data_IF_967571563731
#
_entry.id   IF_967571563731
#
_cell.length_a   1.000
_cell.length_b   1.000
_cell.length_c   1.000
_cell.angle_alpha   90.00
_cell.angle_beta   90.00
_cell.angle_gamma   90.00
#
_symmetry.space_group_name_H-M   'P 1'
#
loop_
_entity.id
_entity.type
_entity.pdbx_description
1 polymer ?
#
# COMPACT_ATOMS: atom_id res chain seq x y z
N UNK A 1 -7.35 -6.98 37.37
CA UNK A 1 -7.09 -6.82 35.90
C UNK A 1 -8.08 -5.70 35.92
N UNK A 2 -8.05 -4.44 35.50
CA UNK A 2 -8.94 -3.29 34.89
C UNK A 2 -9.78 -3.32 34.15
N UNK A 3 -10.96 -3.38 34.90
CA UNK A 3 -12.31 -3.87 34.11
C UNK A 3 -12.36 -2.66 32.48
N UNK A 4 -11.94 -1.57 32.97
CA UNK A 4 -11.49 -0.77 31.56
C UNK A 4 -10.51 -1.39 30.54
N UNK A 5 -9.98 -1.83 30.59
CA UNK A 5 -8.67 -2.47 29.90
C UNK A 5 -9.41 -3.94 28.91
N UNK A 6 -9.86 -4.43 29.85
CA UNK A 6 -10.49 -5.38 29.30
C UNK A 6 -11.56 -5.57 28.49
N UNK A 7 -12.38 -4.47 28.68
CA UNK A 7 -13.12 -3.79 27.70
C UNK A 7 -12.84 -2.85 26.56
N UNK A 8 -11.51 -2.46 26.59
CA UNK A 8 -11.23 -1.88 25.61
C UNK A 8 -10.22 -3.07 24.43
N UNK A 9 -9.85 -4.38 25.13
CA UNK A 9 -9.49 -5.35 24.00
C UNK A 9 -10.47 -6.02 23.97
N UNK A 10 -11.34 -6.02 24.41
CA UNK A 10 -12.95 -7.06 23.76
C UNK A 10 -13.35 -6.09 22.44
N UNK A 11 -13.01 -4.67 22.69
CA UNK A 11 -13.67 -3.77 21.47
C UNK A 11 -12.94 -3.69 20.49
N UNK A 12 -11.57 -3.44 20.48
CA UNK A 12 -10.50 -3.77 19.37
C UNK A 12 -10.35 -5.40 18.97
N UNK A 13 -10.72 -6.31 19.28
CA UNK A 13 -10.61 -7.64 18.95
C UNK A 13 -12.26 -7.70 18.06
N UNK A 14 -13.29 -7.60 19.01
CA UNK A 14 -14.27 -7.53 17.89
C UNK A 14 -14.08 -7.03 16.93
N UNK A 15 -13.47 -5.77 16.67
CA UNK A 15 -13.56 -4.81 15.84
C UNK A 15 -13.00 -5.05 14.20
N UNK A 16 -11.65 -5.95 14.93
CA UNK A 16 -11.17 -6.27 13.83
C UNK A 16 -11.61 -7.95 13.32
N UNK A 17 -12.03 -8.76 13.93
CA UNK A 17 -13.15 -10.27 13.60
C UNK A 17 -14.08 -9.40 12.77
N UNK A 18 -14.78 -7.93 12.95
CA UNK A 18 -15.61 -7.54 12.43
C UNK A 18 -15.47 -6.75 10.74
N UNK A 19 -14.04 -6.40 10.75
CA UNK A 19 -13.74 -5.68 9.72
C UNK A 19 -12.93 -7.20 9.04
N UNK A 20 -12.52 -8.04 9.32
CA UNK A 20 -12.44 -9.28 8.61
C UNK A 20 -13.27 -9.93 8.10
N UNK A 21 -14.87 -9.85 8.53
CA UNK A 21 -16.13 -10.28 7.90
C UNK A 21 -16.39 -9.60 6.90
N UNK A 22 -16.27 -8.66 7.10
CA UNK A 22 -16.53 -7.68 5.69
C UNK A 22 -15.82 -7.85 4.58
N UNK A 23 -14.07 -8.00 4.92
CA UNK A 23 -13.51 -8.16 4.12
C UNK A 23 -13.90 -9.37 3.05
N UNK A 24 -14.09 -10.59 4.41
CA UNK A 24 -14.09 -11.80 3.20
C UNK A 24 -16.28 -11.77 2.67
N UNK A 25 -17.20 -11.11 2.73
CA UNK A 25 -18.28 -10.80 2.62
C UNK A 25 -18.32 -10.16 1.69
N UNK A 26 -17.66 -8.70 1.42
CA UNK A 26 -17.67 -7.81 0.24
C UNK A 26 -17.25 -7.64 -0.35
N UNK A 27 -16.84 -7.97 -1.78
CA UNK A 27 -15.53 -7.89 -2.17
C UNK A 27 -14.55 -6.35 -2.83
N UNK A 28 -16.07 -5.48 -2.94
CA UNK A 28 -16.16 -4.12 -3.25
C UNK A 28 -15.44 -3.00 -2.09
N UNK A 29 -15.62 -3.36 -0.55
CA UNK A 29 -14.90 -2.93 0.49
C UNK A 29 -14.00 -3.72 0.98
N UNK A 30 -13.58 -5.11 0.43
CA UNK A 30 -12.74 -5.83 0.92
C UNK A 30 -10.88 -5.31 0.82
N UNK A 31 -11.02 -4.56 -0.41
CA UNK A 31 -9.18 -3.86 -0.50
C UNK A 31 -9.16 -2.37 0.30
N UNK A 32 -10.62 -1.76 0.34
CA UNK A 32 -10.06 -0.59 1.54
C UNK A 32 -9.61 -0.86 3.07
N UNK A 33 -10.82 -2.28 3.56
CA UNK A 33 -10.74 -2.87 4.78
C UNK A 33 -9.68 -3.60 4.89
N UNK A 34 -8.74 -4.24 3.67
CA UNK A 34 -7.34 -4.91 3.57
C UNK A 34 -5.94 -3.78 4.37
N UNK A 35 -6.48 -3.05 3.61
CA UNK A 35 -5.43 -1.98 3.83
C UNK A 35 -5.41 -0.83 5.18
N UNK A 36 -6.49 -1.24 5.93
CA UNK A 36 -6.67 -1.13 7.60
C UNK A 36 -6.68 -1.83 8.67
N UNK A 37 -6.27 -3.16 8.11
CA UNK A 37 -6.77 -4.71 8.86
C UNK A 37 -5.68 -4.64 10.53
N UNK A 38 -4.60 -4.31 9.59
CA UNK A 38 -3.44 -4.12 11.28
C UNK A 38 -3.84 -3.33 12.52
N UNK A 39 -4.88 -2.10 12.14
CA UNK A 39 -4.80 -0.53 12.88
C UNK A 39 -5.37 -1.24 14.41
N UNK A 40 -6.76 -2.25 14.87
CA UNK A 40 -6.92 -3.08 15.66
C UNK A 40 -5.82 -3.28 16.84
N UNK A 41 -5.31 -4.28 16.23
CA UNK A 41 -4.03 -5.09 16.60
C UNK A 41 -2.88 -3.80 16.87
N UNK A 42 -2.57 -3.22 16.24
CA UNK A 42 -1.63 -2.04 16.11
C UNK A 42 -1.99 -0.94 17.67
N UNK A 43 -3.28 -0.84 17.94
CA UNK A 43 -3.98 0.16 18.81
C UNK A 43 -3.82 -0.59 20.45
N UNK A 44 -4.12 -2.42 20.63
CA UNK A 44 -3.89 -2.89 21.39
C UNK A 44 -2.67 -3.44 21.75
N UNK A 45 -2.02 -3.67 20.99
CA UNK A 45 -0.19 -3.68 21.41
C UNK A 45 0.41 -2.63 21.75
N UNK A 46 0.54 -1.11 21.38
CA UNK A 46 0.68 0.10 21.97
C UNK A 46 -0.22 0.63 23.02
N UNK A 47 -1.19 0.00 23.17
CA UNK A 47 -1.53 0.26 24.66
C UNK A 47 -2.13 0.06 25.83
N UNK A 48 -2.26 -1.31 25.81
CA UNK A 48 -2.68 -2.21 26.40
C UNK A 48 -1.29 -3.25 26.76
N UNK A 49 -0.26 -3.30 25.62
CA UNK A 49 1.05 -3.91 26.15
C UNK A 49 0.83 -5.82 25.36
N UNK A 50 2.43 -5.71 25.18
CA UNK A 50 2.47 -7.69 24.88
C UNK A 50 1.57 -8.29 25.19
N UNK A 51 1.46 -8.42 26.94
CA UNK A 51 0.72 -9.55 27.85
C UNK A 51 -1.40 -9.78 26.79
N UNK A 52 -1.68 -8.53 27.20
CA UNK A 52 -2.97 -8.18 26.36
C UNK A 52 -3.04 -8.35 24.87
N UNK A 53 -1.93 -8.25 24.23
CA UNK A 53 -2.00 -8.12 22.89
C UNK A 53 -1.89 -9.47 22.62
N UNK A 54 -1.30 -10.54 23.13
CA UNK A 54 -1.35 -12.01 23.33
C UNK A 54 -2.49 -12.84 23.45
N UNK A 55 -3.05 -12.08 24.61
CA UNK A 55 -4.72 -12.65 24.82
C UNK A 55 -5.99 -12.25 23.35
N UNK A 56 -5.86 -10.75 23.45
CA UNK A 56 -6.20 -10.43 22.13
C UNK A 56 -6.13 -11.31 20.74
N UNK A 57 -4.86 -11.87 20.32
CA UNK A 57 -4.51 -12.25 19.35
C UNK A 57 -5.12 -13.75 19.40
N UNK A 58 -5.16 -14.64 20.63
CA UNK A 58 -5.70 -15.76 21.19
C UNK A 58 -7.07 -15.47 20.73
N UNK A 59 -8.21 -15.02 20.94
CA UNK A 59 -8.94 -14.68 21.15
C UNK A 59 -9.80 -14.26 20.06
N UNK A 60 -9.17 -13.36 19.48
CA UNK A 60 -9.53 -12.62 17.50
C UNK A 60 -9.15 -14.29 16.63
N UNK A 61 -8.34 -15.08 17.01
CA UNK A 61 -8.04 -16.08 16.06
C UNK A 61 -8.64 -17.29 16.26
N UNK A 62 -9.56 -17.41 17.40
CA UNK A 62 -10.24 -18.88 18.07
C UNK A 62 -11.65 -18.28 17.88
N UNK A 63 -12.13 -17.05 17.64
CA UNK A 63 -13.15 -16.27 16.69
C UNK A 63 -13.38 -16.49 15.63
N UNK A 64 -12.33 -16.57 14.69
CA UNK A 64 -12.02 -16.98 13.24
C UNK A 64 -12.39 -18.02 12.97
N UNK A 65 -11.29 -18.55 13.60
CA UNK A 65 -11.58 -20.62 13.65
C UNK A 65 -12.74 -20.99 14.04
N UNK A 66 -13.67 -20.31 14.85
CA UNK A 66 -15.10 -21.35 15.45
C UNK A 66 -15.80 -20.54 13.74
N UNK A 67 -15.40 -19.41 13.31
CA UNK A 67 -16.57 -18.61 12.03
C UNK A 67 -16.53 -19.32 10.78
N UNK A 68 -15.25 -19.73 10.14
CA UNK A 68 -14.58 -20.42 9.02
C UNK A 68 -13.70 -21.31 9.06
N UNK A 69 -12.88 -21.19 8.25
CA UNK A 69 -12.05 -22.38 8.24
C UNK A 69 -10.36 -22.23 8.96
N UNK A 70 -9.62 -23.24 9.06
CA UNK A 70 -8.21 -23.15 9.42
C UNK A 70 -7.13 -22.11 9.04
N UNK A 71 -7.55 -22.33 7.07
CA UNK A 71 -6.71 -21.53 6.41
C UNK A 71 -7.39 -20.11 6.46
N UNK A 72 -8.46 -19.64 6.64
CA UNK A 72 -8.72 -18.53 6.63
C UNK A 72 -8.30 -17.76 8.32
N UNK A 73 -7.84 -18.70 9.33
CA UNK A 73 -7.41 -18.06 10.51
C UNK A 73 -5.89 -17.81 10.36
N UNK A 74 -5.15 -18.82 9.39
CA UNK A 74 -3.93 -18.51 9.09
C UNK A 74 -3.70 -16.59 8.25
N UNK A 75 -4.85 -17.01 7.34
CA UNK A 75 -4.46 -15.08 6.82
C UNK A 75 -4.77 -14.26 7.63
N UNK A 76 -5.50 -14.34 8.70
CA UNK A 76 -6.04 -13.81 9.33
C UNK A 76 -4.67 -13.40 10.56
N UNK A 77 -4.18 -14.38 11.19
CA UNK A 77 -2.97 -14.17 11.79
C UNK A 77 -1.91 -13.14 11.79
N UNK A 78 -1.90 -13.31 10.18
CA UNK A 78 -0.53 -12.94 9.28
C UNK A 78 -0.66 -11.68 9.05
N UNK A 79 -2.31 -11.23 8.84
CA UNK A 79 -2.58 -9.59 7.96
C UNK A 79 -2.82 -8.93 9.24
N UNK A 80 -3.70 -9.11 9.84
CA UNK A 80 -4.16 -8.83 11.12
C UNK A 80 -3.59 -8.70 12.02
N UNK A 81 -3.32 -9.79 12.86
CA UNK A 81 -2.39 -10.12 14.04
C UNK A 81 -0.93 -9.77 14.24
N UNK A 82 -0.24 -10.30 13.34
CA UNK A 82 1.42 -10.08 13.23
C UNK A 82 1.68 -8.91 12.40
N UNK A 83 0.75 -8.55 11.63
CA UNK A 83 1.51 -7.22 11.40
C UNK A 83 0.95 -6.10 12.33
N UNK A 84 -0.46 -6.35 12.99
CA UNK A 84 -0.85 -4.91 13.62
C UNK A 84 0.34 -4.79 14.49
N UNK A 85 0.57 -5.93 15.64
CA UNK A 85 1.29 -6.20 16.32
C UNK A 85 3.24 -5.63 15.98
N UNK A 86 3.99 -5.58 14.73
CA UNK A 86 4.52 -5.06 14.27
C UNK A 86 4.50 -3.58 13.96
N UNK A 87 3.29 -3.46 13.50
CA UNK A 87 2.93 -1.69 13.72
C UNK A 87 3.20 -1.34 15.10
N UNK A 88 2.27 -1.72 16.11
CA UNK A 88 2.53 -1.42 17.01
C UNK A 88 3.54 -1.12 17.51
N UNK A 89 4.31 -2.45 17.72
CA UNK A 89 6.03 -2.17 18.36
C UNK A 89 6.76 -1.19 17.69
N UNK A 90 6.52 -1.31 16.50
CA UNK A 90 7.17 -0.04 15.36
C UNK A 90 7.25 1.27 16.36
N UNK A 91 5.57 1.47 16.20
CA UNK A 91 4.94 2.56 16.37
C UNK A 91 5.40 3.24 18.17
N UNK A 92 6.28 2.67 18.53
CA UNK A 92 6.16 2.56 20.40
C UNK A 92 8.21 2.70 20.09
N UNK A 93 8.91 2.27 19.06
CA UNK A 93 10.52 2.06 19.24
C UNK A 93 11.00 3.82 18.10
N UNK A 94 9.83 3.75 16.85
CA UNK A 94 10.44 5.04 15.94
C UNK A 94 10.89 5.86 16.70
N UNK A 95 11.84 6.77 16.08
CA UNK A 95 12.34 7.94 16.40
C UNK A 95 11.94 9.03 15.95
N UNK A 96 11.49 8.66 14.91
CA UNK A 96 10.87 10.11 13.47
C UNK A 96 10.08 9.02 12.81
N UNK A 97 8.97 9.95 11.96
CA UNK A 97 7.79 9.63 11.23
C UNK A 97 8.25 8.93 9.68
N UNK A 98 9.99 9.18 9.58
CA UNK A 98 10.60 8.47 8.94
C UNK A 98 10.54 6.77 8.88
N UNK A 99 11.86 7.02 9.80
CA UNK A 99 11.76 5.57 10.54
C UNK A 99 10.75 4.56 10.81
N UNK A 100 9.40 5.81 11.48
CA UNK A 100 7.98 4.08 11.25
C UNK A 100 7.51 4.12 9.98
N UNK A 101 7.92 4.80 9.21
CA UNK A 101 7.43 4.49 7.75
C UNK A 101 8.34 3.42 7.12
N UNK A 102 9.37 3.54 7.01
CA UNK A 102 10.96 2.46 6.93
C UNK A 102 10.32 0.94 7.33
N UNK A 103 10.60 0.90 8.58
CA UNK A 103 10.06 0.18 9.75
C UNK A 103 8.80 -0.79 9.13
N UNK A 104 7.71 0.51 8.52
CA UNK A 104 6.45 -0.31 8.69
C UNK A 104 6.41 -1.22 7.31
N UNK A 105 6.93 -0.41 6.46
CA UNK A 105 6.65 -0.74 5.21
C UNK A 105 7.76 -2.44 4.57
N UNK A 106 8.83 -2.50 5.72
CA UNK A 106 9.44 -3.65 5.19
C UNK A 106 8.65 -4.69 6.17
N UNK A 107 8.05 -4.91 7.52
CA UNK A 107 7.14 -5.40 8.08
C UNK A 107 5.94 -5.77 7.59
N UNK A 108 5.45 -4.77 6.53
CA UNK A 108 4.28 -5.35 5.51
C UNK A 108 4.63 -6.02 4.41
N UNK A 109 5.82 -6.10 3.95
CA UNK A 109 6.43 -6.81 2.70
C UNK A 109 7.05 -7.50 3.05
N UNK A 110 7.18 -8.07 4.20
CA UNK A 110 7.62 -9.44 5.27
C UNK A 110 6.45 -10.15 4.73
N UNK A 111 5.20 -9.75 5.52
CA UNK A 111 3.85 -10.18 5.74
C UNK A 111 3.43 -10.66 5.02
N UNK A 112 3.23 -10.28 3.55
CA UNK A 112 2.79 -10.48 2.33
C UNK A 112 3.81 -11.41 1.51
N UNK A 113 4.53 -11.28 2.20
CA UNK A 113 5.72 -12.86 1.73
C UNK A 113 5.48 -13.98 1.99
N UNK A 114 5.30 -13.55 3.40
CA UNK A 114 4.69 -14.98 4.36
C UNK A 114 4.07 -15.52 3.66
N UNK A 115 2.54 -14.66 3.57
CA UNK A 115 1.35 -14.70 3.09
C UNK A 115 1.39 -15.65 1.76
N UNK A 116 1.81 -14.81 1.12
CA UNK A 116 2.08 -15.59 -0.58
C UNK A 116 3.05 -16.94 -0.52
N UNK A 117 4.00 -17.07 0.38
CA UNK A 117 4.22 -18.80 0.92
C UNK A 117 3.42 -19.51 0.72
N UNK A 118 2.81 -18.91 2.47
CA UNK A 118 1.70 -20.03 3.21
C UNK A 118 0.70 -20.53 1.95
N UNK A 119 0.44 -19.60 0.97
CA UNK A 119 -0.31 -19.61 0.34
C UNK A 119 -0.86 -20.76 -1.14
N UNK A 120 0.65 -20.38 -1.58
CA UNK A 120 1.59 -21.12 -2.40
C UNK A 120 1.99 -22.63 -2.18
N UNK A 121 1.95 -23.14 -0.56
CA UNK A 121 2.24 -24.32 -0.19
C UNK A 121 0.97 -24.71 -0.46
N UNK A 122 0.13 -24.12 0.29
CA UNK A 122 -1.14 -24.77 0.42
C UNK A 122 -2.28 -25.26 -0.59
N UNK A 123 -1.83 -24.34 -1.71
CA UNK A 123 -3.01 -24.42 -2.73
C UNK A 123 -2.14 -25.40 -3.82
N UNK A 124 -0.87 -25.46 -3.82
CA UNK A 124 0.39 -25.71 -4.67
C UNK A 124 0.38 -25.14 -6.03
N UNK A 125 -0.73 -23.39 -6.11
CA UNK A 125 -0.86 -22.48 -7.11
C UNK A 125 0.43 -21.53 -6.89
N UNK A 126 0.96 -21.04 -8.12
CA UNK A 126 1.91 -20.25 -8.17
C UNK A 126 1.24 -18.96 -7.81
N UNK A 127 1.31 -17.83 -6.87
CA UNK A 127 0.76 -16.79 -6.88
C UNK A 127 1.09 -15.59 -7.71
N UNK A 128 2.32 -15.93 -8.57
CA UNK A 128 2.20 -14.72 -9.43
C UNK A 128 2.55 -15.00 -10.83
N UNK A 129 1.56 -15.99 -10.92
CA UNK A 129 0.97 -16.75 -12.21
C UNK A 129 -0.54 -16.38 -12.30
N UNK A 130 -1.55 -15.36 -12.77
CA UNK A 130 -2.63 -15.47 -12.47
C UNK A 130 -3.59 -16.59 -13.56
N UNK A 131 -4.33 -16.98 -12.66
CA UNK A 131 -5.10 -18.47 -12.81
C UNK A 131 -5.67 -17.77 -14.35
N UNK A 132 -5.73 -18.90 -15.46
CA UNK A 132 -6.28 -18.59 -16.57
C UNK A 132 -8.09 -18.73 -16.95
N UNK A 133 -8.23 -19.03 -15.69
CA UNK A 133 -10.02 -19.17 -15.29
C UNK A 133 -10.15 -17.40 -14.76
N UNK A 134 -9.42 -16.85 -13.73
CA UNK A 134 -9.49 -15.29 -13.71
C UNK A 134 -9.34 -14.77 -14.61
N UNK A 135 -8.48 -15.14 -15.80
CA UNK A 135 -8.28 -14.23 -17.16
C UNK A 135 -9.39 -14.29 -17.99
N UNK A 136 -9.67 -15.69 -18.22
CA UNK A 136 -10.84 -15.41 -19.02
C UNK A 136 -12.67 -15.07 -18.35
N UNK A 137 -12.44 -14.95 -16.93
CA UNK A 137 -13.83 -14.45 -16.07
C UNK A 137 -13.58 -13.08 -16.50
N UNK A 138 -12.45 -12.05 -16.39
CA UNK A 138 -12.11 -10.74 -16.74
C UNK A 138 -12.59 -10.36 -18.26
N UNK A 139 -12.23 -11.74 -18.91
CA UNK A 139 -12.22 -11.08 -20.96
C UNK A 139 -14.05 -11.15 -20.92
N UNK A 140 -14.71 -12.20 -20.22
CA UNK A 140 -15.88 -12.26 -20.55
C UNK A 140 -16.92 -10.89 -19.75
N UNK A 141 -16.32 -10.55 -18.56
CA UNK A 141 -17.00 -9.39 -18.11
C UNK A 141 -16.50 -8.27 -18.98
N UNK A 142 -15.38 -8.01 -19.64
CA UNK A 142 -15.00 -7.12 -20.35
C UNK A 142 -15.79 -6.90 -21.37
N UNK A 143 -16.25 -7.74 -21.80
CA UNK A 143 -16.88 -8.15 -23.46
C UNK A 143 -18.67 -7.73 -23.21
N UNK A 144 -18.69 -8.58 -21.91
CA UNK A 144 -19.99 -7.88 -21.39
C UNK A 144 -20.61 -6.39 -21.22
N UNK A 145 -19.31 -5.95 -20.44
CA UNK A 145 -19.44 -4.07 -20.40
C UNK A 145 -19.16 -3.65 -21.74
N UNK A 146 -18.43 -3.70 -22.85
CA UNK A 146 -18.15 -3.14 -24.05
C UNK A 146 -19.91 -3.68 -25.05
N UNK A 147 -20.39 -4.83 -24.68
CA UNK A 147 -21.63 -4.71 -25.38
C UNK A 147 -22.88 -4.30 -24.85
N UNK A 148 -22.77 -4.01 -23.58
CA UNK A 148 -24.08 -3.04 -22.85
C UNK A 148 -23.90 -1.86 -23.58
N UNK A 149 -22.71 -1.49 -23.61
CA UNK A 149 -22.39 0.08 -23.64
C UNK A 149 -22.17 0.47 -25.06
N UNK A 150 -22.91 -0.43 -26.04
CA UNK A 150 -22.67 -0.52 -27.73
C UNK A 150 -21.24 0.16 -28.30
N UNK A 151 -20.35 -0.21 -27.17
CA UNK A 151 -18.83 0.04 -27.93
C UNK A 151 -18.33 -1.13 -28.67
N UNK A 152 -17.91 -1.06 -29.92
CA UNK A 152 -17.17 -2.22 -30.69
C UNK A 152 -15.91 -2.23 -29.91
N UNK A 153 -15.55 -3.72 -29.80
CA UNK A 153 -14.50 -4.64 -29.46
C UNK A 153 -13.11 -3.54 -29.44
N UNK A 154 -11.98 -3.64 -29.59
CA UNK A 154 -10.81 -3.27 -29.62
C UNK A 154 -10.09 -3.94 -30.73
N UNK A 155 -9.76 -3.52 -31.62
CA UNK A 155 -8.98 -3.93 -32.62
C UNK A 155 -7.73 -4.95 -32.34
N UNK A 156 -7.52 -5.14 -31.52
CA UNK A 156 -6.79 -6.55 -30.78
C UNK A 156 -7.92 -7.30 -30.10
N UNK A 157 -8.17 -8.66 -30.33
CA UNK A 157 -9.08 -9.45 -29.66
C UNK A 157 -9.03 -9.25 -28.05
N UNK A 158 -9.88 -9.29 -27.37
CA UNK A 158 -10.03 -9.27 -26.14
C UNK A 158 -9.21 -10.08 -25.10
N UNK A 159 -8.34 -11.37 -25.98
CA UNK A 159 -7.74 -12.77 -25.66
C UNK A 159 -6.19 -12.32 -25.52
N UNK A 160 -6.09 -11.31 -27.04
CA UNK A 160 -4.33 -11.17 -26.32
C UNK A 160 -4.32 -10.44 -25.67
N UNK A 161 -5.72 -9.15 -25.60
CA UNK A 161 -5.36 -7.96 -24.55
C UNK A 161 -5.42 -7.91 -22.83
N UNK A 162 -6.06 -9.27 -22.62
CA UNK A 162 -6.18 -9.76 -21.05
C UNK A 162 -4.55 -10.69 -21.40
N UNK A 163 -4.02 -11.09 -21.92
CA UNK A 163 -3.17 -11.88 -22.17
C UNK A 163 -1.57 -10.91 -21.80
N UNK A 164 -1.94 -9.94 -22.11
CA UNK A 164 -0.91 -8.65 -22.42
C UNK A 164 -1.18 -8.34 -20.80
N UNK A 165 -2.22 -7.78 -20.84
CA UNK A 165 -2.20 -7.26 -19.17
C UNK A 165 -1.89 -8.45 -17.77
N UNK A 166 -2.11 -9.81 -18.47
CA UNK A 166 -1.58 -10.73 -17.06
C UNK A 166 -0.41 -10.84 -17.24
N UNK A 167 0.63 -10.83 -18.47
CA UNK A 167 1.97 -10.99 -18.47
C UNK A 167 2.54 -9.75 -18.05
N UNK A 168 1.82 -8.80 -17.69
CA UNK A 168 2.42 -7.11 -17.24
C UNK A 168 2.15 -7.03 -15.85
N UNK A 169 0.88 -7.55 -15.17
CA UNK A 169 0.56 -7.53 -14.02
C UNK A 169 1.72 -8.89 -12.88
N UNK A 170 1.91 -10.02 -13.96
CA UNK A 170 2.64 -11.01 -13.44
C UNK A 170 4.11 -10.19 -13.13
N UNK A 171 5.00 -9.64 -14.04
CA UNK A 171 6.09 -9.26 -14.49
C UNK A 171 6.08 -8.00 -13.16
N UNK A 172 4.90 -7.10 -12.72
CA UNK A 172 4.90 -6.03 -12.10
C UNK A 172 4.83 -6.48 -10.37
N UNK A 173 4.79 -8.21 -10.27
CA UNK A 173 3.61 -8.41 -9.01
C UNK A 173 4.91 -7.79 -7.44
N UNK A 174 6.47 -7.86 -7.78
CA UNK A 174 6.79 -7.64 -6.82
C UNK A 174 6.89 -6.31 -6.53
N UNK A 175 7.34 -5.03 -7.23
CA UNK A 175 6.54 -3.85 -7.44
C UNK A 175 5.16 -3.28 -6.71
N UNK A 176 4.54 -4.11 -7.06
CA UNK A 176 2.70 -3.98 -6.42
C UNK A 176 3.41 -4.67 -4.85
N UNK A 177 3.65 -5.58 -4.68
CA UNK A 177 3.99 -5.63 -3.01
C UNK A 177 4.08 -4.96 -2.26
N UNK A 178 5.30 -4.06 -2.73
CA UNK A 178 6.15 -2.51 -2.54
C UNK A 178 4.94 -1.65 -2.21
N UNK A 179 4.10 -1.27 -3.30
CA UNK A 179 3.52 0.34 -2.94
C UNK A 179 2.50 -0.58 -1.90
N UNK A 180 1.66 -1.65 -2.56
CA UNK A 180 0.77 -1.55 -1.32
C UNK A 180 1.32 -1.51 0.16
N UNK A 181 2.45 -2.72 0.95
CA UNK A 181 2.91 -2.28 1.40
C UNK A 181 3.03 -1.06 1.94
N UNK A 182 3.51 -0.24 1.02
CA UNK A 182 3.53 1.31 1.62
C UNK A 182 2.29 1.77 1.68
N UNK A 183 1.32 1.43 1.08
CA UNK A 183 -0.43 1.91 1.53
C UNK A 183 -0.41 1.60 2.89
N UNK A 184 -0.81 0.43 3.13
CA UNK A 184 -1.19 -0.10 4.52
C UNK A 184 -0.62 0.55 5.48
N UNK A 185 1.08 1.01 5.25
CA UNK A 185 1.64 1.61 6.14
C UNK A 185 1.26 2.92 6.53
N UNK A 186 0.53 3.61 5.19
CA UNK A 186 0.39 4.91 5.30
C UNK A 186 -0.53 5.40 5.72
N UNK A 187 -1.72 4.34 4.97
CA UNK A 187 -3.24 4.13 5.81
C UNK A 187 -3.48 3.66 7.66
N UNK A 188 -2.92 2.96 7.57
CA UNK A 188 -3.11 2.26 8.92
C UNK A 188 -2.49 3.20 9.82
N UNK A 189 -1.25 4.28 9.69
CA UNK A 189 -0.69 5.36 10.50
C UNK A 189 -1.57 6.28 10.40
N UNK A 190 -2.09 6.54 9.60
CA UNK A 190 -3.22 7.89 9.15
C UNK A 190 -4.26 7.70 10.02
N UNK A 191 -5.20 6.24 10.05
CA UNK A 191 -6.31 6.19 10.62
C UNK A 191 -5.74 5.79 12.25
N UNK A 192 -4.99 5.08 12.61
CA UNK A 192 -4.32 5.12 14.27
C UNK A 192 -3.99 6.12 14.78
N UNK A 193 -3.01 7.00 14.09
CA UNK A 193 -3.12 8.73 14.38
C UNK A 193 -4.22 9.53 15.07
N UNK A 194 -5.24 8.95 14.04
CA UNK A 194 -6.38 10.43 14.32
C UNK A 194 -7.50 9.56 15.28
N UNK A 195 -7.15 7.99 15.89
CA UNK A 195 -7.85 7.29 16.47
C UNK A 195 -7.41 7.99 17.96
N UNK A 196 -6.11 7.82 17.90
CA UNK A 196 -5.10 8.08 19.14
C UNK A 196 -4.96 9.48 19.80
N UNK A 197 -5.59 10.29 18.40
CA UNK A 197 -5.79 11.74 18.69
C UNK A 197 -7.06 11.58 19.43
N UNK A 198 -8.10 11.30 18.96
CA UNK A 198 -9.61 11.72 19.48
C UNK A 198 -9.36 10.81 20.84
N UNK A 199 -9.05 9.89 21.08
CA UNK A 199 -9.04 9.08 22.19
C UNK A 199 -8.28 9.91 23.27
N UNK A 200 -7.55 10.67 23.09
CA UNK A 200 -6.85 11.62 23.65
C UNK A 200 -5.20 10.47 24.42
N UNK A 201 -5.08 9.78 23.48
CA UNK A 201 -3.68 8.81 24.27
C UNK A 201 -2.50 9.19 23.87
N UNK A 202 -1.54 8.60 23.70
CA UNK A 202 0.11 9.10 23.41
C UNK A 202 0.27 8.99 22.05
N UNK A 203 0.65 10.40 21.40
CA UNK A 203 0.83 10.67 20.54
C UNK A 203 1.55 9.79 19.92
N UNK A 204 1.15 9.17 18.35
CA UNK A 204 2.04 8.44 17.50
C UNK A 204 3.23 9.30 16.91
N UNK A 205 4.42 8.99 16.77
CA UNK A 205 5.78 9.73 16.08
C UNK A 205 5.17 10.50 15.07
N UNK A 206 5.29 12.23 14.74
CA UNK A 206 4.43 12.61 14.32
C UNK A 206 5.27 12.47 13.06
N UNK A 207 4.61 12.71 11.82
CA UNK A 207 5.06 12.76 10.07
C UNK A 207 5.11 14.34 10.13
N UNK A 208 6.13 14.79 9.29
CA UNK A 208 6.13 16.15 8.64
C UNK A 208 4.52 16.19 7.46
N UNK A 209 4.24 17.49 7.27
CA UNK A 209 3.04 17.64 6.73
C UNK A 209 3.48 17.46 5.34
N UNK A 210 2.19 16.75 4.21
CA UNK A 210 3.02 15.98 3.49
C UNK A 210 3.19 17.08 2.43
N UNK A 211 3.17 18.52 2.52
CA UNK A 211 3.64 19.13 1.42
C UNK A 211 5.50 19.23 1.83
N UNK A 212 5.92 18.72 3.02
CA UNK A 212 6.90 19.02 3.42
C UNK A 212 8.07 17.70 2.71
N UNK A 213 7.33 16.32 2.33
CA UNK A 213 7.92 15.73 2.11
C UNK A 213 9.03 15.82 1.29
N UNK A 214 9.93 14.92 1.14
CA UNK A 214 11.52 15.32 0.66
C UNK A 214 11.68 13.93 0.53
N UNK A 215 12.32 13.05 -0.76
CA UNK A 215 13.26 12.25 -0.93
C UNK A 215 14.78 12.56 -0.74
N UNK A 216 15.47 12.03 -0.60
CA UNK A 216 16.84 12.00 -0.16
C UNK A 216 17.55 11.96 -2.18
N UNK A 217 18.61 12.99 -1.99
CA UNK A 217 18.83 12.99 -3.42
C UNK A 217 19.79 11.64 -4.02
N UNK A 218 19.67 11.22 -3.33
CA UNK A 218 20.14 9.72 -3.51
C UNK A 218 19.52 8.68 -4.73
N UNK A 219 17.79 9.20 -4.64
CA UNK A 219 16.72 8.36 -5.27
C UNK A 219 17.71 8.50 -6.78
N UNK A 220 17.93 9.98 -7.23
CA UNK A 220 18.52 9.91 -8.52
C UNK A 220 19.34 9.37 -8.88
N UNK A 221 20.00 9.08 -8.15
CA UNK A 221 21.18 7.66 -8.59
C UNK A 221 20.56 6.39 -8.60
N UNK A 222 19.62 5.85 -7.87
CA UNK A 222 19.00 4.89 -8.06
C UNK A 222 18.12 4.76 -9.47
N UNK A 223 17.63 6.13 -10.00
CA UNK A 223 16.71 6.04 -11.56
C UNK A 223 18.10 6.17 -12.29
N UNK A 224 19.34 6.30 -12.12
CA UNK A 224 20.02 5.94 -13.29
C UNK A 224 20.70 4.58 -13.10
N UNK A 225 20.66 4.33 -12.31
CA UNK A 225 21.26 2.55 -12.05
C UNK A 225 19.99 2.06 -12.58
N UNK A 226 18.81 2.07 -12.10
CA UNK A 226 17.49 1.40 -12.63
C UNK A 226 17.35 1.39 -14.75
N UNK A 227 17.80 2.49 -15.31
CA UNK A 227 17.80 3.10 -16.29
C UNK A 227 18.53 2.48 -17.03
N UNK A 228 19.87 2.26 -16.80
CA UNK A 228 21.33 1.08 -17.07
C UNK A 228 20.72 -0.03 -16.99
N UNK A 229 20.18 -0.70 -16.01
CA UNK A 229 19.55 -2.39 -15.65
C UNK A 229 18.59 -1.98 -17.24
N UNK A 230 17.74 -1.47 -17.60
CA UNK A 230 16.84 -1.52 -18.36
C UNK A 230 17.34 -1.39 -19.97
N UNK A 231 18.74 -1.11 -20.25
CA UNK A 231 19.20 -0.61 -21.26
C UNK A 231 19.96 -2.28 -21.23
N UNK A 232 20.63 -2.64 -19.98
CA UNK A 232 21.43 -4.09 -20.44
C UNK A 232 20.20 -5.04 -20.54
N UNK A 233 18.72 -4.46 -19.92
CA UNK A 233 17.81 -6.10 -20.12
C UNK A 233 17.21 -5.77 -21.73
N UNK A 234 17.54 -5.02 -22.57
CA UNK A 234 16.95 -4.56 -23.81
C UNK A 234 18.00 -4.91 -24.31
N UNK A 235 19.68 -4.95 -24.24
CA UNK A 235 20.50 -5.78 -24.83
C UNK A 235 20.67 -7.03 -24.51
N UNK A 236 20.04 -7.76 -23.83
CA UNK A 236 20.22 -9.05 -23.49
C UNK A 236 19.02 -9.81 -22.84
N UNK A 237 17.81 -9.77 -24.10
CA UNK A 237 16.67 -10.06 -23.97
C UNK A 237 16.24 -11.58 -23.45
N UNK A 238 17.29 -12.38 -23.43
CA UNK A 238 17.35 -13.84 -22.87
C UNK A 238 17.47 -13.72 -21.59
N UNK A 239 17.61 -12.82 -21.03
CA UNK A 239 17.93 -12.69 -19.42
C UNK A 239 16.35 -12.08 -18.39
N UNK A 240 15.58 -13.11 -18.56
CA UNK A 240 14.15 -12.72 -18.19
C UNK A 240 14.52 -12.19 -16.59
N UNK A 241 15.31 -12.11 -15.95
CA UNK A 241 15.66 -11.85 -14.64
C UNK A 241 16.04 -10.39 -15.18
N UNK A 242 16.86 -9.36 -15.38
CA UNK A 242 17.05 -8.51 -15.72
C UNK A 242 15.57 -7.45 -16.01
N UNK A 243 14.96 -7.98 -16.57
CA UNK A 243 13.69 -7.55 -17.43
C UNK A 243 12.74 -7.29 -16.15
N UNK A 244 12.68 -8.44 -15.27
CA UNK A 244 11.65 -8.36 -14.18
C UNK A 244 12.27 -6.97 -13.04
N UNK A 245 13.76 -6.87 -12.88
CA UNK A 245 14.01 -6.15 -11.87
C UNK A 245 14.35 -5.10 -12.61
N UNK A 246 14.42 -4.61 -13.92
CA UNK A 246 14.34 -3.51 -14.49
C UNK A 246 13.28 -2.58 -14.35
N UNK A 247 11.72 -3.18 -14.50
CA UNK A 247 10.45 -3.26 -14.59
C UNK A 247 9.97 -2.81 -13.28
N UNK A 248 10.30 -3.54 -12.68
CA UNK A 248 10.33 -3.18 -10.90
C UNK A 248 10.91 -2.16 -10.21
N UNK A 249 11.69 -2.17 -10.22
CA UNK A 249 12.62 -0.97 -9.87
C UNK A 249 12.05 0.15 -10.63
N UNK A 250 11.83 0.66 -11.60
CA UNK A 250 11.53 1.94 -12.54
C UNK A 250 10.14 2.03 -11.84
N UNK A 251 9.06 0.87 -11.77
CA UNK A 251 7.62 1.26 -11.33
C UNK A 251 7.96 1.91 -9.70
N UNK A 252 8.79 0.90 -8.79
CA UNK A 252 8.69 1.47 -7.73
C UNK A 252 8.89 2.82 -7.63
N UNK A 253 10.32 3.16 -8.30
CA UNK A 253 10.90 4.41 -8.56
C UNK A 253 9.47 5.63 -8.99
N UNK A 254 9.19 5.11 -10.07
CA UNK A 254 7.92 6.23 -10.73
C UNK A 254 7.05 6.55 -9.56
N UNK A 255 6.62 5.34 -8.94
CA UNK A 255 5.64 5.56 -7.73
C UNK A 255 6.02 6.89 -6.64
N UNK A 256 7.74 7.22 -6.28
CA UNK A 256 8.13 7.99 -5.58
C UNK A 256 8.34 9.10 -6.15
N UNK A 257 8.74 9.03 -7.57
CA UNK A 257 8.62 10.83 -7.99
C UNK A 257 7.23 10.95 -8.21
N UNK A 258 6.68 10.10 -8.25
CA UNK A 258 5.02 10.73 -8.45
C UNK A 258 4.46 11.29 -6.99
N UNK A 259 5.00 10.69 -5.68
CA UNK A 259 4.72 11.31 -4.57
C UNK A 259 5.71 12.57 -4.21
N UNK A 260 6.34 12.85 -4.68
CA UNK A 260 7.41 13.45 -4.71
C UNK A 260 6.82 14.83 -5.20
N UNK A 261 6.76 14.95 -6.75
CA UNK A 261 5.85 15.64 -7.66
C UNK A 261 4.50 15.98 -6.38
N UNK A 262 3.53 15.14 -6.50
CA UNK A 262 2.12 15.28 -5.28
C UNK A 262 2.50 15.65 -4.36
N UNK A 263 3.83 16.23 -3.25
CA UNK A 263 3.98 16.79 -2.15
C UNK A 263 4.17 18.14 -2.66
N UNK A 264 5.09 18.10 -4.14
CA UNK A 264 5.53 19.75 -4.71
C UNK A 264 4.40 20.72 -4.72
N UNK A 265 3.42 19.84 -5.31
CA UNK A 265 1.98 20.34 -5.74
C UNK A 265 1.44 20.76 -4.86
N UNK A 266 1.18 19.98 -3.49
CA UNK A 266 1.06 20.24 -2.53
C UNK A 266 1.50 21.67 -1.75
N UNK A 267 2.69 21.48 -1.69
CA UNK A 267 3.14 22.82 -0.81
C UNK A 267 2.85 24.05 -1.53
N UNK A 268 2.80 23.88 -3.19
CA UNK A 268 2.57 25.02 -3.93
C UNK A 268 1.40 25.87 -3.41
N UNK A 269 0.11 24.55 -3.24
CA UNK A 269 -1.26 24.52 -2.94
C UNK A 269 -1.43 25.19 -2.06
N UNK A 270 -0.96 24.93 -0.97
CA UNK A 270 -0.53 25.27 0.19
C UNK A 270 0.15 26.95 0.42
N UNK A 271 0.57 27.21 -0.14
CA UNK A 271 2.07 28.72 -0.26
C UNK A 271 0.01 30.07 -1.06
N UNK A 272 -0.41 28.80 -1.88
CA UNK A 272 -1.15 30.02 -2.43
C UNK A 272 -2.86 29.99 -1.61
N UNK A 273 -2.84 29.35 -0.43
CA UNK A 273 -3.72 29.22 0.74
C UNK A 273 -5.22 28.67 0.22
N UNK A 274 -4.66 27.60 -1.21
CA UNK A 274 -5.81 26.99 -1.65
C UNK A 274 -7.03 25.87 -0.48
N UNK A 275 -7.98 25.85 -0.94
CA UNK A 275 -8.46 25.10 0.35
C UNK A 275 -8.82 23.69 -0.01
N UNK A 276 -8.74 22.79 1.48
CA UNK A 276 -8.05 21.67 1.78
C UNK A 276 -8.91 20.76 0.50
N UNK A 277 -10.18 21.54 0.16
CA UNK A 277 -10.63 19.96 -0.65
C UNK A 277 -10.07 19.96 -2.20
N UNK A 278 -9.93 21.23 -2.68
CA UNK A 278 -9.11 21.18 -3.85
C UNK A 278 -7.99 20.95 -4.38
N UNK A 279 -7.16 20.44 -2.80
CA UNK A 279 -5.84 20.04 -2.80
C UNK A 279 -6.06 18.36 -2.85
N UNK A 280 -6.95 18.11 -2.11
CA UNK A 280 -7.31 16.58 -1.58
C UNK A 280 -7.59 16.18 -2.76
N UNK A 281 -8.56 16.65 -3.84
CA UNK A 281 -9.34 16.53 -5.20
C UNK A 281 -8.00 16.20 -6.08
N UNK A 282 -6.82 17.14 -6.05
CA UNK A 282 -6.17 17.27 -7.09
C UNK A 282 -5.03 15.85 -6.65
N UNK A 283 -4.69 15.15 -5.35
CA UNK A 283 -4.38 14.37 -5.35
C UNK A 283 -4.44 13.32 -5.60
N UNK A 284 -5.97 13.16 -5.80
CA UNK A 284 -6.61 11.82 -5.89
C UNK A 284 -6.96 11.99 -7.69
N UNK A 285 -6.94 12.75 -8.38
CA UNK A 285 -6.89 13.25 -9.94
C UNK A 285 -5.48 12.72 -10.18
N UNK A 286 -4.37 13.46 -9.44
CA UNK A 286 -3.05 12.77 -9.77
C UNK A 286 -2.55 11.54 -9.52
N UNK A 287 -3.00 10.64 -8.78
CA UNK A 287 -2.92 8.89 -9.15
C UNK A 287 -3.58 8.84 -10.31
N UNK A 288 -4.96 8.76 -10.44
CA UNK A 288 -5.90 8.36 -10.93
C UNK A 288 -5.76 8.85 -12.83
N UNK A 289 -5.59 9.74 -12.90
CA UNK A 289 -5.44 10.10 -14.57
C UNK A 289 -4.17 10.34 -14.72
N UNK A 290 -4.12 9.45 -15.39
CA UNK A 290 -2.64 8.83 -16.24
C UNK A 290 -1.65 10.18 -16.60
N UNK A 291 -2.14 11.12 -17.52
CA UNK A 291 -1.29 12.20 -18.28
C UNK A 291 -0.70 12.94 -17.16
N UNK A 292 -1.45 13.50 -15.85
CA UNK A 292 -1.44 14.16 -14.75
C UNK A 292 -0.15 13.41 -13.81
N UNK A 293 -0.23 11.95 -13.65
CA UNK A 293 0.67 11.19 -12.93
C UNK A 293 1.74 11.73 -13.36
N UNK A 294 2.04 11.05 -15.03
CA UNK A 294 3.10 11.59 -15.76
C UNK A 294 3.89 12.84 -15.43
N UNK A 295 3.38 14.01 -15.90
CA UNK A 295 3.49 15.83 -15.30
C UNK A 295 4.27 15.62 -14.07
N UNK A 296 3.34 14.78 -12.87
CA UNK A 296 3.84 14.88 -11.62
C UNK A 296 5.34 13.88 -11.25
N UNK A 297 5.64 13.08 -12.07
CA UNK A 297 7.10 12.08 -12.36
C UNK A 297 7.86 12.88 -12.70
N UNK A 298 7.52 13.34 -13.62
CA UNK A 298 8.51 14.54 -14.65
C UNK A 298 8.68 15.51 -13.21
N UNK A 299 8.53 16.21 -12.59
CA UNK A 299 8.44 17.17 -12.15
C UNK A 299 8.71 17.02 -10.53
N UNK A 300 8.07 15.50 -9.99
CA UNK A 300 9.68 14.97 -8.96
C UNK A 300 10.57 14.99 -9.11
N UNK A 301 11.13 14.40 -10.16
CA UNK A 301 12.31 14.24 -10.47
C UNK A 301 13.24 15.60 -10.16
N UNK A 302 12.24 17.04 -10.96
CA UNK A 302 12.80 18.30 -10.83
C UNK A 302 13.30 18.69 -9.68
N UNK A 303 12.51 18.18 -8.94
CA UNK A 303 12.51 19.23 -7.28
C UNK A 303 13.42 18.19 -6.58
N UNK A 304 13.68 17.06 -6.62
CA UNK A 304 14.99 16.38 -6.37
C UNK A 304 16.06 16.75 -6.88
N UNK A 305 16.18 17.38 -7.91
CA UNK A 305 17.40 17.74 -8.68
C UNK A 305 17.76 18.62 -8.08
N UNK A 306 16.73 19.89 -8.74
CA UNK A 306 17.04 21.26 -8.29
C UNK A 306 16.24 21.94 -7.41
N UNK A 307 16.02 21.19 -6.09
CA UNK A 307 14.98 21.76 -5.04
C UNK A 307 14.49 23.15 -5.03
N UNK A 308 12.94 22.78 -6.00
CA UNK A 308 12.51 23.32 -6.03
C UNK A 308 11.62 24.46 -5.69
N UNK A 309 11.28 23.79 -3.95
CA UNK A 309 10.97 24.87 -3.13
C UNK A 309 11.57 25.48 -2.52
N UNK A 310 13.04 25.28 -2.41
CA UNK A 310 14.21 26.61 -2.29
C UNK A 310 13.98 27.46 -3.19
N UNK A 311 13.61 27.64 -4.59
CA UNK A 311 13.89 28.60 -5.42
C UNK A 311 12.81 29.15 -5.30
N UNK A 312 11.29 28.78 -5.21
CA UNK A 312 10.34 29.28 -5.08
C UNK A 312 10.35 30.70 -3.66
N UNK A 313 10.71 29.86 -2.82
CA UNK A 313 11.07 30.75 -1.27
C UNK A 313 11.74 32.05 -1.67
N UNK A 314 12.77 31.93 -2.68
CA UNK A 314 14.12 32.68 -2.88
C UNK A 314 12.88 33.96 -3.62
N UNK A 315 12.04 33.23 -4.60
CA UNK A 315 11.46 34.36 -5.33
C UNK A 315 10.17 35.33 -4.64
N UNK A 316 9.54 34.57 -3.17
CA UNK A 316 8.61 35.37 -2.83
C UNK A 316 9.25 36.23 -1.25
N UNK A 317 10.11 36.35 -1.21
CA UNK A 317 11.28 37.28 -0.48
C UNK A 317 11.50 38.45 -1.47
#
# INVERSE_FOLDING_TARGET
MNNKKIFELIFWVLMSVLMFILITGFALTATLFMLIAPVPFMLITRRLGPKMTAIGVLIGVSCIYLLSDPFTSIIYIITFCALGVAFGTISLRAKNGFDYMLFSIAASVFSKIILITVFSQLTGSNPFMIDPEVTNKMISTAANIFSKAGISAPSLSLKDYAKILTDRLSLLMPSMLILFAAMDSLLSYCLASHIVKRLKYEPIVKMPPFGEWRCPQNIFLALLVSLAVDLASRAFPDKRQLVVISANLLEVLRAIFIIQGLSLAWYFMTLRKVHRFFKSTFVIFGIIFSPISYILYIVGIFDICYDLRKLIRRKLK
#
